data_IF_912952828866
#
_entry.id   IF_912952828866
#
_cell.length_a   1.000
_cell.length_b   1.000
_cell.length_c   1.000
_cell.angle_alpha   90.00
_cell.angle_beta   90.00
_cell.angle_gamma   90.00
#
_symmetry.space_group_name_H-M   'P 1'
#
loop_
_entity.id
_entity.type
_entity.pdbx_description
1 polymer ?
#
# COMPACT_ATOMS: atom_id res chain seq x y z
N UNK A 1 25.75 30.75 4.31
CA UNK A 1 24.43 31.07 5.51
C UNK A 1 23.27 31.07 4.93
N UNK A 2 23.58 31.50 3.44
CA UNK A 2 22.41 31.32 2.55
C UNK A 2 22.49 29.75 2.32
N UNK A 3 21.18 29.28 1.77
CA UNK A 3 20.83 27.62 1.33
C UNK A 3 20.11 27.05 1.81
N UNK A 4 20.06 26.69 3.15
CA UNK A 4 18.89 26.28 3.69
C UNK A 4 17.63 27.28 3.96
N UNK A 5 17.74 28.19 4.21
CA UNK A 5 16.97 29.37 4.62
C UNK A 5 15.65 29.87 3.28
N UNK A 6 16.76 29.72 2.34
CA UNK A 6 16.45 30.22 1.14
C UNK A 6 15.65 29.10 0.11
N UNK A 7 15.84 27.97 0.65
CA UNK A 7 15.36 26.62 -0.10
C UNK A 7 14.12 26.33 0.89
N UNK A 8 14.29 26.50 2.10
CA UNK A 8 13.04 26.15 2.65
C UNK A 8 11.81 27.17 2.26
N UNK A 9 11.76 28.88 2.50
CA UNK A 9 11.37 29.80 1.42
C UNK A 9 10.76 29.43 -0.16
N UNK A 10 11.51 28.96 -0.48
CA UNK A 10 10.93 28.68 -1.83
C UNK A 10 10.22 27.13 -1.74
N UNK A 11 10.18 26.05 -0.90
CA UNK A 11 9.10 25.18 -0.80
C UNK A 11 8.28 25.46 0.16
N UNK A 12 8.03 26.24 0.75
CA UNK A 12 6.79 26.94 1.44
C UNK A 12 5.85 27.86 0.18
N UNK A 13 6.60 28.23 -0.72
CA UNK A 13 5.84 28.94 -1.68
C UNK A 13 4.62 27.84 -2.67
N UNK A 14 6.15 26.70 -2.83
CA UNK A 14 5.85 25.87 -3.78
C UNK A 14 4.48 24.73 -3.12
N UNK A 15 4.41 24.63 -1.70
CA UNK A 15 3.78 24.11 -0.81
C UNK A 15 1.99 24.91 -0.79
N UNK A 16 2.35 26.33 -1.36
CA UNK A 16 0.70 27.53 -1.11
C UNK A 16 0.47 26.70 -2.39
N UNK A 17 1.12 26.82 -3.41
CA UNK A 17 0.64 27.16 -5.08
C UNK A 17 0.11 25.71 -5.64
N UNK A 18 0.52 24.64 -4.98
CA UNK A 18 0.36 22.97 -5.13
C UNK A 18 -0.37 22.46 -3.89
N UNK A 19 -0.46 22.97 -3.01
CA UNK A 19 -1.12 22.54 -1.37
C UNK A 19 -0.29 21.09 -1.02
N UNK A 20 -1.02 21.33 0.04
CA UNK A 20 0.05 20.79 1.34
C UNK A 20 -0.38 19.18 0.70
N UNK A 21 -1.40 18.68 0.27
CA UNK A 21 -1.97 17.55 -0.01
C UNK A 21 -1.27 16.66 -1.54
N UNK A 22 -0.68 17.82 -2.27
CA UNK A 22 -0.83 17.59 -3.64
C UNK A 22 1.03 17.15 -3.55
N UNK A 23 1.46 17.87 -2.76
CA UNK A 23 2.96 17.47 -2.84
C UNK A 23 4.01 15.97 -1.97
N UNK A 24 2.92 15.57 -1.29
CA UNK A 24 2.99 14.00 -1.15
C UNK A 24 1.92 13.01 -1.73
N UNK A 25 1.43 13.49 -2.39
CA UNK A 25 0.86 12.05 -2.98
C UNK A 25 1.40 12.59 -4.94
N UNK A 26 2.06 13.52 -4.75
CA UNK A 26 3.12 13.72 -6.30
C UNK A 26 4.34 12.79 -6.01
N UNK A 27 4.70 13.31 -4.90
CA UNK A 27 5.94 12.14 -4.36
C UNK A 27 5.60 11.19 -4.04
N UNK A 28 4.42 10.71 -3.61
CA UNK A 28 3.98 9.10 -3.71
C UNK A 28 4.28 8.11 -4.81
N UNK A 29 3.48 8.64 -5.94
CA UNK A 29 3.34 8.26 -6.82
C UNK A 29 4.94 8.49 -8.24
N UNK A 30 4.91 9.28 -7.95
CA UNK A 30 7.00 9.32 -8.92
C UNK A 30 7.62 8.35 -8.05
N UNK A 31 7.55 8.29 -6.99
CA UNK A 31 8.13 7.29 -5.82
C UNK A 31 8.22 6.23 -6.24
N UNK A 32 7.03 5.52 -6.76
CA UNK A 32 6.50 4.14 -7.06
C UNK A 32 6.87 4.09 -8.61
N UNK A 33 6.47 5.08 -9.70
CA UNK A 33 7.61 4.76 -10.93
C UNK A 33 8.74 4.75 -10.69
N UNK A 34 9.59 5.53 -9.78
CA UNK A 34 10.72 6.07 -9.99
C UNK A 34 12.03 4.60 -9.46
N UNK A 35 10.87 3.82 -8.87
CA UNK A 35 11.10 2.60 -7.69
C UNK A 35 11.44 1.44 -9.30
N UNK A 36 10.61 1.30 -9.84
CA UNK A 36 10.53 0.39 -10.78
C UNK A 36 11.34 0.83 -11.74
N UNK A 37 11.96 1.76 -12.30
CA UNK A 37 12.76 2.23 -13.12
C UNK A 37 14.00 2.08 -12.32
N UNK A 38 14.51 2.78 -11.00
CA UNK A 38 15.62 2.35 -9.95
C UNK A 38 15.93 0.86 -10.57
N UNK A 39 14.79 -0.62 -10.10
CA UNK A 39 15.24 -1.72 -10.37
C UNK A 39 15.37 -2.27 -11.34
N UNK A 40 14.63 -1.57 -12.32
CA UNK A 40 15.27 -1.96 -14.17
C UNK A 40 16.68 -1.69 -14.22
N UNK A 41 17.05 -0.25 -14.30
CA UNK A 41 18.04 0.06 -14.33
C UNK A 41 19.44 -0.18 -13.56
N UNK A 42 18.94 -0.81 -12.46
CA UNK A 42 20.16 -1.71 -11.53
C UNK A 42 20.30 -3.04 -11.91
N UNK A 43 19.21 -3.43 -12.35
CA UNK A 43 19.53 -5.32 -13.02
C UNK A 43 19.99 -4.87 -14.51
N UNK A 44 20.19 -3.47 -15.19
CA UNK A 44 20.89 -3.23 -16.33
C UNK A 44 22.77 -3.40 -15.77
N UNK A 45 22.84 -2.35 -14.62
CA UNK A 45 23.96 -2.23 -14.45
C UNK A 45 24.55 -3.07 -13.69
N UNK A 46 23.68 -4.38 -13.11
CA UNK A 46 24.26 -5.26 -12.23
C UNK A 46 24.91 -6.58 -13.61
N UNK A 47 23.78 -6.80 -14.20
CA UNK A 47 23.85 -7.51 -15.60
C UNK A 47 25.52 -7.35 -16.22
N UNK A 48 25.94 -5.95 -16.40
CA UNK A 48 27.30 -5.37 -16.51
C UNK A 48 28.36 -5.82 -15.77
N UNK A 49 27.81 -5.86 -14.06
CA UNK A 49 28.80 -5.65 -13.60
C UNK A 49 28.37 -7.49 -12.45
N UNK A 50 28.73 -8.73 -13.06
CA UNK A 50 28.72 -9.47 -11.71
C UNK A 50 29.04 -9.42 -10.65
N UNK A 51 28.07 -9.58 -9.18
CA UNK A 51 28.30 -10.15 -8.20
C UNK A 51 26.88 -10.27 -7.34
N UNK A 52 26.53 -10.84 -6.80
CA UNK A 52 25.16 -11.13 -5.64
C UNK A 52 25.07 -10.97 -4.66
N UNK A 53 25.34 -9.30 -3.82
CA UNK A 53 25.06 -9.10 -2.31
C UNK A 53 24.88 -7.90 -2.48
N UNK A 54 23.63 -7.39 -2.49
CA UNK A 54 22.82 -6.47 -2.01
C UNK A 54 21.59 -5.93 -2.01
N UNK A 55 20.55 -7.23 -1.21
CA UNK A 55 18.75 -7.27 -1.29
C UNK A 55 18.43 -7.76 0.32
N UNK A 56 19.25 -7.92 1.34
CA UNK A 56 18.57 -7.62 2.93
C UNK A 56 18.79 -6.22 3.11
N UNK A 57 16.79 -5.91 3.04
CA UNK A 57 16.84 -4.53 3.32
C UNK A 57 16.14 -3.96 2.63
N UNK A 58 14.37 -3.95 2.04
CA UNK A 58 13.69 -3.14 1.77
C UNK A 58 13.09 -2.91 3.39
N UNK A 59 13.19 -1.69 3.56
CA UNK A 59 11.90 -0.93 4.48
C UNK A 59 10.19 -1.17 3.62
N UNK A 60 9.96 -1.93 4.50
CA UNK A 60 8.29 -1.97 3.87
C UNK A 60 8.02 -1.17 4.71
N UNK A 61 7.21 0.59 3.62
CA UNK A 61 6.22 1.16 4.35
C UNK A 61 4.72 0.78 3.81
N UNK A 62 4.55 -0.45 4.93
CA UNK A 62 3.19 -0.90 4.34
C UNK A 62 2.27 0.75 5.01
N UNK A 63 1.13 1.09 4.33
CA UNK A 63 0.31 2.07 5.39
C UNK A 63 -0.03 0.83 6.31
N UNK A 64 -0.04 1.79 7.52
CA UNK A 64 -1.08 1.36 8.69
C UNK A 64 -2.25 1.65 8.42
N UNK A 65 -2.68 0.71 7.82
CA UNK A 65 -4.42 0.84 7.66
C UNK A 65 -4.60 -0.46 8.70
N UNK A 66 -5.26 -0.36 9.86
CA UNK A 66 -5.67 -1.62 10.97
C UNK A 66 -6.10 -2.67 9.92
N UNK A 67 -5.10 -3.89 10.11
CA UNK A 67 -5.46 -5.19 9.43
C UNK A 67 -5.71 -5.86 11.15
N UNK A 68 -7.65 -6.16 11.09
CA UNK A 68 -8.34 -7.13 11.79
C UNK A 68 -9.13 -7.61 10.52
N UNK A 69 -8.91 -8.64 10.00
CA UNK A 69 -9.76 -9.71 10.04
C UNK A 69 -10.64 -10.46 10.55
N UNK A 70 -11.93 -10.27 10.81
CA UNK A 70 -12.64 -10.60 12.12
C UNK A 70 -14.26 -10.88 11.77
N UNK A 71 -14.18 -11.69 10.18
CA UNK A 71 -15.47 -12.88 10.12
C UNK A 71 -14.64 -13.70 10.06
N UNK A 72 -15.05 -15.00 11.12
CA UNK A 72 -14.94 -16.33 10.57
C UNK A 72 -16.05 -17.00 9.22
N UNK A 73 -14.85 -17.60 8.90
CA UNK A 73 -15.46 -18.72 7.47
C UNK A 73 -16.41 -19.32 7.66
N UNK A 74 -17.93 -19.23 7.63
CA UNK A 74 -18.80 -20.10 8.10
C UNK A 74 -19.96 -19.85 7.88
N UNK A 75 -20.21 -18.76 7.64
CA UNK A 75 -21.93 -18.80 7.25
C UNK A 75 -22.62 -17.98 6.43
N UNK A 76 -22.17 -19.39 4.71
CA UNK A 76 -22.67 -19.40 3.67
C UNK A 76 -23.14 -20.60 3.17
N UNK A 77 -23.55 -21.45 3.67
CA UNK A 77 -23.66 -22.76 3.39
C UNK A 77 -24.34 -23.44 4.63
N UNK A 78 -25.72 -23.46 5.25
CA UNK A 78 -26.89 -23.81 6.06
C UNK A 78 -27.71 -24.20 4.45
N UNK A 79 -27.98 -25.62 4.58
CA UNK A 79 -29.32 -26.31 3.95
C UNK A 79 -30.91 -25.63 4.48
N UNK A 80 -31.53 -25.37 3.72
CA UNK A 80 -32.85 -24.66 4.26
C UNK A 80 -33.52 -25.55 5.11
N UNK A 81 -33.80 -25.12 6.25
CA UNK A 81 -34.56 -25.28 7.31
C UNK A 81 -35.34 -26.57 6.91
N UNK A 82 -35.40 -27.59 7.17
CA UNK A 82 -36.85 -28.51 7.18
C UNK A 82 -37.92 -28.16 7.65
N UNK A 83 -38.77 -27.72 7.06
CA UNK A 83 -40.16 -27.54 7.58
C UNK A 83 -40.87 -28.79 8.29
N UNK A 84 -41.20 -28.66 9.48
CA UNK A 84 -42.28 -30.09 10.16
C UNK A 84 -43.41 -29.76 10.21
N UNK A 85 -43.47 -30.15 8.49
CA UNK A 85 -44.74 -30.38 8.34
C UNK A 85 -45.11 -32.73 8.26
N UNK A 86 -45.40 -32.52 9.47
CA UNK A 86 -45.71 -33.90 10.06
C UNK A 86 -46.06 -34.16 11.47
N UNK A 87 -47.27 -34.40 11.90
CA UNK A 87 -47.71 -35.15 12.80
C UNK A 87 -48.02 -34.16 14.53
N UNK A 88 -49.31 -34.05 14.24
CA UNK A 88 -50.44 -34.25 15.77
C UNK A 88 -51.42 -34.89 14.75
N UNK A 89 -51.96 -35.93 14.83
CA UNK A 89 -52.85 -36.37 14.95
C UNK A 89 -53.79 -36.55 16.10
N UNK A 90 -54.24 -36.00 16.73
CA UNK A 90 -55.03 -35.86 18.09
C UNK A 90 -56.34 -35.13 18.55
N UNK A 91 -57.45 -35.15 18.47
CA UNK A 91 -58.64 -35.25 19.15
C UNK A 91 -59.30 -33.54 19.18
#
# INVERSE_FOLDING_TARGET
MLGISELAILLIVVILIFGAKKLPELARSMGKSARILKSEAKAMKSDQASDPSAAAGAPSPGPAGPQVIGAAPGDITGPPAPRPDSDIPRT
#
